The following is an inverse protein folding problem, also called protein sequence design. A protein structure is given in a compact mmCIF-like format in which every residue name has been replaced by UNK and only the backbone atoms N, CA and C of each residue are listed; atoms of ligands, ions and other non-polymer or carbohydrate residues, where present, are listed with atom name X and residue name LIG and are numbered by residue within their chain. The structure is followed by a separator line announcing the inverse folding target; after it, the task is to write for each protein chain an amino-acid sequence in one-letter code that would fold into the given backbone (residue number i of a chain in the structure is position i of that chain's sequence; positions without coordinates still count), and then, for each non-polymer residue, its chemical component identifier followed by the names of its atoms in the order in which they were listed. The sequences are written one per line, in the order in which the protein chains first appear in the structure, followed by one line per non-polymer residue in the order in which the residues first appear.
data_IF_773372799332
#
_entry.id   IF_773372799332
#
_cell.length_a   1.000
_cell.length_b   1.000
_cell.length_c   1.000
_cell.angle_alpha   90.00
_cell.angle_beta   90.00
_cell.angle_gamma   90.00
#
_symmetry.space_group_name_H-M   'P 1'
#
loop_
_entity.id
_entity.type
_entity.pdbx_description
1 polymer ?
#
# COMPACT_ATOMS: atom_id res chain seq x y z
N UNK A 1 -24.81 40.19 -35.46
CA UNK A 1 -24.14 40.03 -34.22
C UNK A 1 -24.24 38.10 -34.50
N UNK A 2 -23.39 37.10 -34.99
CA UNK A 2 -23.50 36.04 -35.09
C UNK A 2 -23.57 35.76 -33.64
N UNK A 3 -24.75 34.62 -33.88
CA UNK A 3 -24.85 33.83 -32.89
C UNK A 3 -23.95 32.71 -32.12
N UNK A 4 -22.98 32.84 -31.13
CA UNK A 4 -22.45 31.69 -30.70
C UNK A 4 -22.66 29.83 -30.56
N UNK A 5 -22.91 29.34 -31.46
CA UNK A 5 -23.24 28.27 -31.21
C UNK A 5 -23.40 27.74 -29.74
N UNK A 6 -24.51 27.42 -29.24
CA UNK A 6 -24.31 26.69 -28.01
C UNK A 6 -24.21 25.08 -28.01
N UNK A 7 -22.93 24.94 -27.92
CA UNK A 7 -21.78 23.38 -27.90
C UNK A 7 -23.28 22.82 -26.66
N UNK A 8 -24.00 22.00 -26.91
CA UNK A 8 -24.47 21.15 -25.75
C UNK A 8 -23.31 20.11 -25.13
N UNK A 9 -22.74 20.63 -24.25
CA UNK A 9 -21.42 19.49 -23.94
C UNK A 9 -22.16 18.18 -23.46
N UNK A 10 -22.12 17.36 -24.15
CA UNK A 10 -22.41 15.78 -23.68
C UNK A 10 -21.92 15.31 -23.01
N UNK A 11 -22.23 15.51 -21.31
CA UNK A 11 -21.65 14.57 -20.33
C UNK A 11 -21.74 13.32 -20.62
N UNK A 12 -19.97 12.26 -20.60
CA UNK A 12 -19.81 10.96 -20.44
C UNK A 12 -19.70 10.43 -19.19
N UNK A 13 -20.19 9.80 -18.55
CA UNK A 13 -19.85 8.99 -17.28
C UNK A 13 -19.33 7.88 -17.38
N UNK A 14 -18.22 7.72 -16.69
CA UNK A 14 -16.90 6.77 -16.63
C UNK A 14 -17.58 6.18 -15.08
N UNK A 15 -17.99 4.39 -15.44
CA UNK A 15 -17.90 3.80 -14.49
C UNK A 15 -16.42 2.94 -14.13
N UNK A 16 -15.79 3.38 -12.80
CA UNK A 16 -14.43 2.61 -12.66
C UNK A 16 -15.03 1.49 -11.36
N UNK A 17 -14.50 0.09 -11.50
CA UNK A 17 -14.96 -0.97 -10.30
C UNK A 17 -13.37 -1.12 -9.76
N UNK A 18 -13.06 -1.75 -8.78
CA UNK A 18 -11.94 -2.02 -8.13
C UNK A 18 -13.33 -3.22 -7.46
N UNK A 19 -11.83 -4.30 -7.43
CA UNK A 19 -11.81 -5.19 -6.68
C UNK A 19 -11.09 -5.71 -5.24
N UNK A 20 -11.82 -5.77 -3.99
CA UNK A 20 -11.09 -6.19 -3.31
C UNK A 20 -11.89 -7.36 -2.05
N UNK A 21 -10.81 -8.58 -1.93
CA UNK A 21 -11.65 -9.47 -0.80
C UNK A 21 -11.58 -9.04 0.71
N UNK A 22 -12.40 -9.48 1.03
CA UNK A 22 -12.09 -9.49 2.32
C UNK A 22 -12.08 -10.90 3.52
N UNK A 23 -11.42 -11.07 4.12
CA UNK A 23 -11.45 -12.27 5.03
C UNK A 23 -11.30 -12.51 5.98
N UNK A 24 -11.67 -13.13 7.06
CA UNK A 24 -10.84 -13.56 8.43
C UNK A 24 -9.26 -13.65 8.11
N UNK A 25 -8.69 -13.15 9.10
CA UNK A 25 -7.08 -12.93 9.03
C UNK A 25 -6.59 -14.74 9.10
N UNK A 26 -7.66 -15.79 9.69
CA UNK A 26 -7.40 -17.02 9.31
C UNK A 26 -7.02 -18.01 8.33
N UNK A 27 -8.11 -17.10 7.41
CA UNK A 27 -8.42 -17.92 5.97
C UNK A 27 -6.90 -17.34 5.24
N UNK A 28 -5.93 -15.85 5.45
CA UNK A 28 -5.17 -15.84 4.97
C UNK A 28 -4.19 -17.24 4.61
N UNK A 29 -3.51 -17.40 3.37
CA UNK A 29 -2.48 -17.92 3.34
C UNK A 29 -1.55 -18.44 3.72
N UNK A 30 -0.45 -19.37 4.51
CA UNK A 30 0.57 -19.33 5.03
C UNK A 30 1.98 -18.41 4.23
N UNK A 31 2.08 -18.37 2.98
CA UNK A 31 2.76 -16.86 2.94
C UNK A 31 2.41 -15.93 2.99
N UNK A 32 0.55 -15.69 2.71
CA UNK A 32 0.53 -14.51 3.47
C UNK A 32 0.41 -14.43 4.82
N UNK A 33 0.04 -15.07 5.52
CA UNK A 33 0.18 -15.00 7.17
C UNK A 33 1.92 -14.98 7.57
N UNK A 34 2.96 -15.94 6.68
CA UNK A 34 4.14 -15.13 7.14
C UNK A 34 4.78 -13.35 6.39
N UNK A 35 4.00 -13.05 5.64
CA UNK A 35 4.27 -11.78 5.41
C UNK A 35 3.68 -11.25 6.08
N UNK A 36 2.10 -11.39 6.46
CA UNK A 36 1.65 -10.41 7.95
C UNK A 36 2.43 -10.27 8.97
N UNK A 37 3.21 -11.61 9.64
CA UNK A 37 3.92 -11.50 10.92
C UNK A 37 4.96 -10.51 10.73
N UNK A 38 5.93 -10.57 9.48
CA UNK A 38 7.10 -9.70 9.23
C UNK A 38 6.13 -7.71 9.09
N UNK A 39 5.04 -8.03 9.01
CA UNK A 39 4.61 -6.43 8.36
C UNK A 39 4.22 -5.87 10.20
N UNK A 40 3.43 -6.96 10.93
CA UNK A 40 2.81 -6.81 12.19
C UNK A 40 4.32 -6.58 13.16
N UNK A 41 4.91 -7.67 12.97
CA UNK A 41 6.40 -7.31 13.53
C UNK A 41 7.08 -5.63 14.00
N UNK A 42 7.18 -5.45 12.73
CA UNK A 42 7.58 -4.08 12.06
C UNK A 42 7.14 -2.68 12.91
N UNK A 43 5.68 -2.90 13.15
CA UNK A 43 4.93 -2.50 13.60
C UNK A 43 5.72 -1.57 15.15
N UNK A 44 6.98 -2.16 15.59
CA UNK A 44 7.01 -2.12 17.39
C UNK A 44 8.73 -1.10 16.86
N UNK A 45 8.89 -1.26 15.49
CA UNK A 45 10.15 -0.16 15.06
C UNK A 45 9.56 0.73 14.96
N UNK A 46 8.20 1.65 14.82
CA UNK A 46 7.73 2.71 14.18
C UNK A 46 8.53 3.96 15.04
N UNK A 47 8.82 4.81 14.85
CA UNK A 47 9.13 5.95 15.14
C UNK A 47 7.87 7.08 14.80
N UNK A 48 6.92 7.08 16.24
CA UNK A 48 5.74 7.54 15.64
C UNK A 48 5.69 8.92 16.78
N UNK A 49 6.41 9.41 17.16
CA UNK A 49 5.45 10.56 18.28
C UNK A 49 4.69 11.58 18.28
N UNK A 50 4.40 11.53 17.10
CA UNK A 50 3.44 12.73 17.13
C UNK A 50 1.74 12.19 16.72
N UNK A 51 1.65 11.46 16.06
CA UNK A 51 0.59 10.40 16.15
C UNK A 51 0.29 9.69 16.79
N UNK A 52 1.05 8.89 17.56
CA UNK A 52 0.97 8.05 18.26
C UNK A 52 0.37 6.54 17.48
N UNK A 53 0.64 6.48 16.02
CA UNK A 53 -0.06 5.44 15.00
C UNK A 53 1.28 4.75 14.79
N UNK A 54 1.31 3.54 14.83
CA UNK A 54 2.60 2.77 14.52
C UNK A 54 1.92 1.44 13.28
N UNK A 55 2.98 2.44 12.36
CA UNK A 55 2.45 1.22 10.82
C UNK A 55 3.87 0.34 10.70
N UNK A 56 3.42 -0.90 10.01
CA UNK A 56 4.70 -2.15 10.01
C UNK A 56 4.29 -2.24 8.38
N UNK A 57 5.38 -2.28 7.08
CA UNK A 57 5.09 -2.80 6.06
C UNK A 57 5.85 -3.75 5.82
N UNK A 58 5.96 -4.59 5.19
CA UNK A 58 6.53 -5.70 4.61
C UNK A 58 6.13 -6.23 2.90
N UNK A 59 7.17 -5.74 2.09
CA UNK A 59 7.56 -6.51 0.94
C UNK A 59 8.00 -7.68 0.80
N UNK A 60 7.35 -8.55 0.20
CA UNK A 60 7.84 -9.79 -0.56
C UNK A 60 8.28 -9.98 -2.07
N UNK A 61 10.00 -10.36 -2.35
CA UNK A 61 10.15 -10.21 -3.43
C UNK A 61 9.92 -11.74 -4.61
N UNK A 62 10.12 -11.37 -5.80
CA UNK A 62 9.87 -12.62 -6.02
C UNK A 62 11.07 -13.90 -6.16
N UNK A 63 12.17 -13.86 -5.26
CA UNK A 63 12.47 -14.83 -4.91
C UNK A 63 12.61 -15.65 -3.54
N UNK A 64 11.48 -15.11 -3.07
CA UNK A 64 10.52 -15.01 -1.55
C UNK A 64 11.43 -14.36 -0.47
N UNK A 65 12.42 -13.41 -0.54
CA UNK A 65 13.21 -12.75 -0.19
C UNK A 65 11.84 -11.70 0.67
N UNK A 66 12.35 -11.19 1.98
CA UNK A 66 11.30 -10.49 2.84
C UNK A 66 11.49 -9.18 2.94
N UNK A 67 11.59 -8.23 3.20
CA UNK A 67 11.84 -6.46 3.43
C UNK A 67 10.79 -5.89 4.19
N UNK A 68 10.70 -5.57 5.33
CA UNK A 68 10.31 -4.79 6.27
C UNK A 68 10.39 -3.20 6.54
N UNK A 69 9.83 -2.96 7.05
CA UNK A 69 9.50 -0.99 7.31
C UNK A 69 8.77 -0.42 8.01
N UNK A 70 9.09 0.49 8.82
CA UNK A 70 7.98 0.81 9.78
C UNK A 70 7.67 2.89 9.10
N UNK A 71 7.34 3.80 9.67
CA UNK A 71 6.91 4.49 9.82
C UNK A 71 7.88 5.29 10.44
N UNK A 72 8.24 6.36 9.87
CA UNK A 72 9.35 7.16 10.80
C UNK A 72 8.99 8.59 10.41
N UNK A 73 8.14 9.30 11.62
CA UNK A 73 7.96 10.44 11.85
C UNK A 73 8.89 11.55 11.52
N UNK A 74 8.71 12.79 11.58
CA UNK A 74 10.08 13.84 11.62
C UNK A 74 8.80 15.27 12.12
N UNK A 75 9.55 16.29 12.62
CA UNK A 75 8.81 17.44 12.97
C UNK A 75 8.70 18.11 11.60
N UNK A 76 9.30 18.04 10.47
CA UNK A 76 9.45 18.56 9.35
C UNK A 76 8.58 17.59 8.60
N UNK A 77 7.33 17.74 9.01
CA UNK A 77 6.38 16.55 8.61
C UNK A 77 6.75 16.28 7.23
N UNK A 78 7.11 16.37 5.89
CA UNK A 78 7.70 16.47 4.54
C UNK A 78 8.56 15.47 4.58
N UNK A 79 9.69 15.42 5.72
CA UNK A 79 10.45 14.47 5.49
C UNK A 79 10.26 13.29 6.39
N UNK A 80 9.46 13.22 6.77
CA UNK A 80 8.83 11.62 7.56
C UNK A 80 8.41 10.65 6.51
N UNK A 81 8.44 9.35 6.67
CA UNK A 81 8.54 8.41 5.55
C UNK A 81 7.22 7.37 5.87
N UNK A 82 6.36 7.17 5.41
CA UNK A 82 5.79 5.93 5.83
C UNK A 82 6.13 4.41 5.96
N UNK A 83 5.95 3.30 6.42
CA UNK A 83 6.61 2.25 6.67
C UNK A 83 6.44 1.39 5.18
N UNK A 84 5.50 1.70 4.35
CA UNK A 84 5.48 0.95 3.11
C UNK A 84 6.61 1.14 1.86
N UNK A 85 6.96 2.47 2.13
CA UNK A 85 8.02 3.32 1.21
C UNK A 85 9.08 3.07 1.83
N UNK A 86 8.99 3.16 3.13
CA UNK A 86 10.36 2.64 4.05
C UNK A 86 11.15 1.13 3.25
N UNK A 87 10.12 0.25 3.27
CA UNK A 87 10.34 -1.09 2.73
C UNK A 87 10.94 -1.12 1.36
N UNK A 88 9.94 -0.64 0.38
CA UNK A 88 9.93 -0.66 -1.11
C UNK A 88 11.20 0.31 -1.19
N UNK A 89 11.72 1.60 -0.79
CA UNK A 89 12.70 1.40 -1.46
C UNK A 89 13.88 1.16 -0.92
N UNK A 90 13.78 0.75 0.18
CA UNK A 90 15.20 -0.33 0.61
C UNK A 90 15.09 -1.56 -0.47
N UNK A 91 13.82 -2.25 -0.55
CA UNK A 91 14.04 -3.18 -1.48
C UNK A 91 14.04 -3.00 -2.79
N UNK A 92 13.90 -1.73 -3.79
CA UNK A 92 14.15 -1.69 -4.75
C UNK A 92 15.91 -0.84 -5.07
N UNK A 93 16.27 -0.65 -3.63
CA UNK A 93 17.72 -0.47 -3.88
C UNK A 93 18.64 -1.18 -3.50
N UNK A 94 18.17 -2.09 -2.75
CA UNK A 94 19.18 -3.59 -2.21
C UNK A 94 18.99 -4.45 -3.15
N UNK A 95 17.69 -4.85 -3.74
CA UNK A 95 17.70 -5.80 -4.43
C UNK A 95 17.10 -5.27 -6.08
N UNK A 96 17.85 -4.55 -6.82
CA UNK A 96 17.58 -3.51 -8.05
C UNK A 96 16.95 -4.69 -8.88
N UNK A 97 16.99 -6.23 -9.45
CA UNK A 97 16.91 -6.44 -10.19
C UNK A 97 16.14 -7.86 -9.89
N UNK A 98 15.24 -7.28 -9.11
CA UNK A 98 14.08 -8.38 -8.06
C UNK A 98 12.57 -7.56 -8.14
N UNK A 99 11.79 -8.34 -8.69
CA UNK A 99 10.55 -7.56 -8.59
C UNK A 99 9.77 -7.83 -7.19
N UNK A 100 8.79 -6.88 -6.68
CA UNK A 100 8.22 -7.12 -5.18
C UNK A 100 7.13 -8.05 -6.28
N UNK A 101 6.67 -8.96 -5.68
CA UNK A 101 5.43 -9.86 -5.56
C UNK A 101 4.39 -9.18 -4.66
N UNK A 102 4.36 -9.51 -3.46
CA UNK A 102 3.34 -9.01 -2.54
C UNK A 102 3.81 -7.81 -1.94
N UNK A 103 3.11 -7.26 -1.05
CA UNK A 103 2.95 -5.99 0.24
C UNK A 103 2.08 -6.34 1.21
N UNK A 104 2.60 -6.21 2.16
CA UNK A 104 1.32 -6.74 3.70
C UNK A 104 2.07 -4.93 4.30
N UNK A 105 0.78 -4.82 5.00
CA UNK A 105 0.27 -3.61 5.84
C UNK A 105 -0.64 -4.23 7.20
N UNK A 106 0.44 -3.71 8.21
CA UNK A 106 -0.72 -3.71 9.38
C UNK A 106 -0.20 -2.55 10.11
N UNK A 107 -0.88 -2.48 11.51
CA UNK A 107 -0.81 -0.71 11.59
C UNK A 107 -1.35 -1.44 13.43
N UNK A 108 -0.71 -0.15 14.56
CA UNK A 108 -1.46 -0.28 16.11
C UNK A 108 -1.73 1.17 16.43
N UNK A 109 -3.16 0.82 16.83
CA UNK A 109 -3.00 2.37 17.48
C UNK A 109 -2.59 2.65 18.86
N UNK A 110 -2.93 3.68 19.40
CA UNK A 110 -1.88 4.43 20.45
C UNK A 110 -1.97 3.48 21.80
N UNK A 111 -2.64 2.73 21.88
CA UNK A 111 -3.07 1.76 22.88
C UNK A 111 -2.18 0.45 22.60
N UNK A 112 -1.55 0.52 21.61
CA UNK A 112 -0.29 -0.82 21.04
C UNK A 112 -1.15 -1.94 20.67
N UNK A 113 -2.32 -1.68 20.51
CA UNK A 113 -2.97 -3.28 19.67
C UNK A 113 -3.33 -2.84 18.29
N UNK A 114 -3.38 -4.25 17.39
CA UNK A 114 -3.68 -3.98 16.25
C UNK A 114 -4.72 -3.59 15.80
N UNK A 115 -5.22 -2.75 14.76
CA UNK A 115 -6.16 -2.01 14.09
C UNK A 115 -7.27 -3.17 14.14
N UNK A 116 -8.40 -2.89 14.35
CA UNK A 116 -9.85 -4.13 13.98
C UNK A 116 -9.85 -3.98 12.66
N UNK A 117 -9.67 -3.07 11.95
CA UNK A 117 -9.76 -3.28 10.37
C UNK A 117 -8.71 -2.81 9.48
N UNK A 118 -8.43 -3.42 8.88
CA UNK A 118 -7.34 -3.41 7.52
C UNK A 118 -7.06 -1.51 7.53
N UNK A 119 -5.94 -1.14 7.29
CA UNK A 119 -5.37 0.29 6.66
C UNK A 119 -5.27 0.18 5.60
N UNK A 120 -5.63 1.45 4.62
CA UNK A 120 -4.61 1.42 3.15
C UNK A 120 -3.89 1.66 3.35
N UNK A 121 -2.86 1.97 2.08
CA UNK A 121 -1.96 2.81 2.28
C UNK A 121 -2.24 4.40 1.82
N UNK A 122 -1.65 5.20 2.30
CA UNK A 122 -1.73 6.97 1.54
C UNK A 122 -1.85 7.25 0.16
N UNK A 123 -1.98 8.06 -0.43
CA UNK A 123 -1.94 8.39 -2.06
C UNK A 123 -0.45 8.43 -2.62
N UNK A 124 0.25 8.78 -1.66
CA UNK A 124 2.01 8.66 -2.05
C UNK A 124 2.73 7.15 -2.06
N UNK A 125 1.96 6.62 -0.82
CA UNK A 125 2.29 5.02 -1.13
C UNK A 125 1.71 4.15 -2.31
N UNK A 126 0.61 4.40 -2.93
CA UNK A 126 -0.15 3.76 -3.96
C UNK A 126 0.56 4.18 -4.98
N UNK A 127 0.74 5.83 -5.44
CA UNK A 127 2.05 5.95 -6.57
C UNK A 127 3.12 5.22 -6.64
N UNK A 128 3.86 5.37 -5.10
CA UNK A 128 5.24 4.49 -5.25
C UNK A 128 5.21 3.14 -5.40
N UNK A 129 3.96 1.91 -5.19
CA UNK A 129 3.55 1.06 -5.44
C UNK A 129 3.18 0.90 -7.09
N UNK A 130 2.44 1.75 -7.69
CA UNK A 130 2.33 1.72 -9.38
C UNK A 130 3.73 1.88 -9.90
N UNK A 131 4.48 2.93 -9.61
CA UNK A 131 5.92 2.89 -10.29
C UNK A 131 6.51 1.37 -10.42
N UNK A 132 6.53 0.79 -8.69
CA UNK A 132 7.05 -0.47 -8.95
C UNK A 132 6.68 -1.34 -9.77
N UNK A 133 5.56 -1.67 -9.81
CA UNK A 133 4.47 -2.40 -10.68
C UNK A 133 4.63 -2.13 -12.32
N UNK A 134 4.63 -1.16 -12.57
CA UNK A 134 5.34 -0.19 -14.05
C UNK A 134 7.19 -0.92 -14.39
N UNK A 135 7.69 -0.80 -13.53
CA UNK A 135 9.11 -0.98 -13.75
C UNK A 135 8.86 -2.10 -13.82
N UNK A 136 8.63 -3.53 -13.31
CA UNK A 136 8.85 -4.71 -12.71
C UNK A 136 7.89 -5.38 -14.48
N UNK A 137 6.50 -4.57 -14.71
CA UNK A 137 5.52 -5.11 -14.87
C UNK A 137 4.89 -6.45 -14.43
N UNK A 138 5.01 -6.43 -13.23
CA UNK A 138 4.60 -7.75 -12.58
C UNK A 138 3.53 -6.74 -11.00
N UNK A 139 2.36 -7.33 -10.98
CA UNK A 139 1.64 -6.59 -10.36
C UNK A 139 2.01 -6.78 -9.01
N UNK A 140 1.52 -6.35 -7.76
CA UNK A 140 1.48 -6.50 -6.65
C UNK A 140 0.34 -6.88 -5.62
N UNK A 141 0.25 -8.19 -5.37
CA UNK A 141 -0.51 -8.62 -4.41
C UNK A 141 -0.54 -7.64 -2.92
N UNK A 142 -1.29 -6.96 -2.28
CA UNK A 142 -1.19 -6.21 -1.78
C UNK A 142 -2.25 -6.46 -0.58
N UNK A 143 -2.13 -6.89 1.03
CA UNK A 143 -2.06 -7.89 1.94
C UNK A 143 -2.93 -6.65 3.11
N UNK A 144 -3.56 -6.13 3.09
CA UNK A 144 -3.68 -5.43 4.46
C UNK A 144 -4.47 -5.80 5.89
N UNK A 145 -4.14 -5.75 6.58
CA UNK A 145 -3.96 -6.84 8.06
C UNK A 145 -4.46 -5.95 9.17
N UNK A 146 -5.92 -6.54 9.49
CA UNK A 146 -6.53 -5.89 11.13
C UNK A 146 -6.57 -6.92 11.84
N UNK A 147 -6.95 -6.82 13.33
CA UNK A 147 -7.54 -8.03 14.31
C UNK A 147 -8.56 -8.76 13.71
N UNK A 148 -9.54 -8.36 13.08
CA UNK A 148 -10.88 -9.01 12.99
C UNK A 148 -11.18 -9.25 11.62
N UNK A 149 -10.59 -8.69 10.15
CA UNK A 149 -10.38 -8.89 9.22
C UNK A 149 -9.07 -8.80 7.81
N UNK A 150 -8.94 -8.67 6.69
CA UNK A 150 -8.06 -8.78 5.94
C UNK A 150 -8.46 -8.26 4.53
N UNK A 151 -7.89 -7.54 3.58
CA UNK A 151 -8.10 -7.25 3.08
C UNK A 151 -7.12 -7.87 1.56
N UNK A 152 -7.35 -8.39 0.58
CA UNK A 152 -6.56 -8.95 -0.57
C UNK A 152 -6.66 -7.95 -1.97
N UNK A 153 -5.86 -7.37 -2.46
CA UNK A 153 -6.21 -6.46 -3.03
C UNK A 153 -5.11 -7.19 -4.50
N UNK A 154 -4.91 -7.20 -5.89
CA UNK A 154 -4.03 -8.18 -6.73
C UNK A 154 -3.44 -7.03 -7.51
N UNK A 155 -3.88 -6.02 -7.52
CA UNK A 155 -2.97 -5.08 -7.96
C UNK A 155 -3.09 -3.64 -7.43
N UNK A 156 -2.02 -2.41 -7.77
CA UNK A 156 -2.35 -1.16 -6.88
C UNK A 156 -3.32 -0.48 -7.66
N UNK A 157 -3.75 -0.67 -9.04
CA UNK A 157 -5.03 -0.34 -9.82
C UNK A 157 -6.06 -0.51 -9.07
N UNK A 158 -5.92 -1.28 -8.50
CA UNK A 158 -7.24 -1.34 -7.89
C UNK A 158 -7.56 -0.25 -6.47
N UNK A 159 -6.17 0.25 -6.39
CA UNK A 159 -6.20 1.56 -5.04
C UNK A 159 -6.29 2.61 -5.70
N UNK A 160 -5.99 2.66 -6.82
CA UNK A 160 -5.46 4.24 -7.78
C UNK A 160 -6.10 3.61 -9.42
N UNK A 161 -7.30 4.04 -9.34
CA UNK A 161 -7.83 3.67 -10.67
C UNK A 161 -7.81 4.73 -11.38
N UNK A 162 -7.70 5.61 -11.12
CA UNK A 162 -7.30 7.25 -11.98
C UNK A 162 -5.63 7.56 -11.49
N UNK A 163 -5.01 6.96 -12.59
CA UNK A 163 -3.38 7.01 -11.60
C UNK A 163 -2.60 7.69 -12.72
N UNK A 164 -1.55 8.23 -12.29
CA UNK A 164 -0.03 9.34 -13.48
C UNK A 164 0.67 8.03 -13.16
N UNK A 165 0.56 7.75 -14.33
CA UNK A 165 1.41 5.72 -15.13
C UNK A 165 2.25 6.19 -16.63
N UNK A 166 2.29 7.83 -17.28
CA UNK A 166 2.76 7.80 -18.28
C UNK A 166 3.21 9.48 -18.44
N UNK A 167 3.65 9.86 -19.09
CA UNK A 167 4.19 11.43 -19.98
C UNK A 167 3.66 11.49 -21.55
#
# INVERSE_FOLDING_TARGET
MPLIPHHTKRMKTLTITTNVEELHPSELSEEQKTLADHAVRATYRSYSPYSHFSVGAAVQLADGTIVSGSNQENVAYPSGLCAERTALFYANSRYPDQPVSRLCIAARDDKGRLTDSPISPCGSCRQALLETELRYKNPIEIVLVGANSSYIIHSIHDLLPLCFDSF
#
